data_IF_553668845788
#
_entry.id   IF_553668845788
#
_cell.length_a   1.000
_cell.length_b   1.000
_cell.length_c   1.000
_cell.angle_alpha   90.00
_cell.angle_beta   90.00
_cell.angle_gamma   90.00
#
_symmetry.space_group_name_H-M   'P 1'
#
loop_
_entity.id
_entity.type
_entity.pdbx_description
1 polymer ?
#
# COMPACT_ATOMS: atom_id res chain seq x y z
N UNK A 1 -5.21 17.60 -11.84
CA UNK A 1 -6.66 17.37 -11.32
C UNK A 1 -7.62 16.68 -12.78
N UNK A 2 -8.14 15.53 -12.41
CA UNK A 2 -9.24 14.75 -13.41
C UNK A 2 -10.14 14.93 -12.90
N UNK A 3 -11.72 14.72 -14.27
CA UNK A 3 -12.67 14.91 -13.62
C UNK A 3 -13.28 14.58 -12.74
N UNK A 4 -12.85 13.25 -12.02
CA UNK A 4 -13.39 12.85 -10.89
C UNK A 4 -13.25 13.00 -9.56
N UNK A 5 -11.57 13.34 -9.40
CA UNK A 5 -11.34 14.43 -8.45
C UNK A 5 -12.03 15.64 -8.52
N UNK A 6 -12.46 16.26 -9.38
CA UNK A 6 -13.32 17.69 -9.58
C UNK A 6 -14.66 17.51 -8.97
N UNK A 7 -15.07 16.43 -9.50
CA UNK A 7 -16.63 16.41 -9.15
C UNK A 7 -16.63 15.57 -7.76
N UNK A 8 -15.80 14.53 -7.24
CA UNK A 8 -15.84 14.25 -5.59
C UNK A 8 -15.22 15.58 -4.82
N UNK A 9 -14.61 16.05 -5.52
CA UNK A 9 -13.51 17.69 -4.47
C UNK A 9 -15.02 18.42 -4.27
N UNK A 10 -16.17 18.51 -5.27
CA UNK A 10 -17.51 19.68 -4.85
C UNK A 10 -18.65 18.55 -4.74
N UNK A 11 -18.38 17.73 -4.85
CA UNK A 11 -19.89 16.99 -4.46
C UNK A 11 -20.41 17.36 -2.91
N UNK A 12 -19.77 17.74 -2.06
CA UNK A 12 -20.01 17.60 -0.45
C UNK A 12 -20.80 18.55 -0.77
N UNK A 13 -20.28 19.78 -1.43
CA UNK A 13 -20.84 21.49 -1.25
C UNK A 13 -22.11 21.47 -2.26
N UNK A 14 -22.16 20.70 -3.44
CA UNK A 14 -23.22 21.12 -4.42
C UNK A 14 -24.03 20.18 -4.92
N UNK A 15 -24.09 18.90 -4.85
CA UNK A 15 -24.68 17.74 -4.71
C UNK A 15 -25.98 18.09 -4.39
N UNK A 16 -26.37 18.31 -3.23
CA UNK A 16 -27.52 18.09 -2.72
C UNK A 16 -27.94 16.66 -2.07
N UNK A 17 -27.26 15.99 -1.95
CA UNK A 17 -27.35 14.82 -1.40
C UNK A 17 -27.69 13.96 -2.51
N UNK A 18 -27.62 13.96 -3.91
CA UNK A 18 -27.89 13.34 -5.19
C UNK A 18 -26.79 11.94 -5.03
N UNK A 19 -27.78 11.09 -5.96
CA UNK A 19 -26.89 9.92 -6.49
C UNK A 19 -25.55 10.52 -7.52
N UNK A 20 -24.86 9.72 -7.27
CA UNK A 20 -23.47 10.32 -8.01
C UNK A 20 -24.23 10.11 -9.75
N UNK A 21 -24.67 9.74 -10.21
CA UNK A 21 -24.94 9.46 -11.95
C UNK A 21 -25.81 10.76 -11.95
N UNK A 22 -27.45 10.65 -10.90
CA UNK A 22 -27.77 12.09 -10.66
C UNK A 22 -27.34 13.76 -10.96
N UNK A 23 -25.76 13.00 -9.94
CA UNK A 23 -25.28 14.82 -9.78
C UNK A 23 -23.97 14.66 -11.20
N UNK A 24 -24.30 14.04 -11.70
CA UNK A 24 -23.04 13.70 -13.13
C UNK A 24 -23.72 14.38 -14.12
N UNK A 25 -25.14 14.11 -14.30
CA UNK A 25 -26.21 14.53 -15.30
C UNK A 25 -26.22 15.73 -15.06
N UNK A 26 -26.39 16.40 -13.56
CA UNK A 26 -26.65 17.80 -13.32
C UNK A 26 -25.40 18.36 -13.73
N UNK A 27 -24.17 17.99 -13.66
CA UNK A 27 -23.26 19.34 -13.58
C UNK A 27 -22.72 18.91 -15.14
N UNK A 28 -23.04 18.24 -16.05
CA UNK A 28 -22.40 17.89 -16.79
C UNK A 28 -23.78 18.60 -18.00
N UNK A 29 -24.81 18.50 -17.76
CA UNK A 29 -25.80 19.21 -18.41
C UNK A 29 -26.14 20.89 -18.06
N UNK A 30 -25.71 20.96 -16.80
CA UNK A 30 -25.29 23.07 -16.65
C UNK A 30 -24.09 23.55 -16.94
N UNK A 31 -23.04 22.51 -17.77
CA UNK A 31 -21.74 22.81 -18.24
C UNK A 31 -21.50 23.35 -19.54
N UNK A 32 -22.75 22.43 -20.41
CA UNK A 32 -23.33 22.68 -21.75
C UNK A 32 -24.63 23.64 -21.67
N UNK A 33 -24.27 24.60 -23.64
CA UNK A 33 -25.72 24.96 -23.74
C UNK A 33 -26.93 23.67 -23.82
N UNK A 34 -28.24 24.33 -23.53
CA UNK A 34 -29.10 23.53 -23.45
C UNK A 34 -29.56 22.86 -25.02
N UNK A 35 -29.10 23.68 -25.83
CA UNK A 35 -29.75 23.57 -27.85
C UNK A 35 -28.59 21.99 -27.89
N UNK A 36 -27.86 21.89 -26.61
CA UNK A 36 -26.78 20.63 -27.26
C UNK A 36 -27.29 19.25 -26.18
N UNK A 37 -28.19 19.77 -25.34
CA UNK A 37 -28.24 18.19 -24.64
C UNK A 37 -28.61 17.13 -25.50
N UNK A 38 -29.95 17.56 -26.03
CA UNK A 38 -30.37 16.30 -26.57
C UNK A 38 -29.09 15.68 -27.24
N UNK A 39 -28.39 15.93 -28.40
CA UNK A 39 -27.10 15.36 -28.91
C UNK A 39 -26.40 14.81 -27.80
N UNK A 40 -26.34 15.14 -26.94
CA UNK A 40 -25.23 14.85 -25.66
C UNK A 40 -25.07 13.39 -25.12
N UNK A 41 -24.28 12.69 -26.12
CA UNK A 41 -24.14 10.77 -25.93
C UNK A 41 -24.18 10.47 -24.65
N UNK A 42 -22.96 11.21 -23.54
CA UNK A 42 -22.42 10.99 -22.80
C UNK A 42 -23.59 11.27 -21.42
N UNK A 43 -24.59 12.05 -21.28
CA UNK A 43 -25.58 12.67 -20.41
C UNK A 43 -26.45 10.91 -21.13
N UNK A 44 -27.14 10.63 -21.94
CA UNK A 44 -27.86 9.15 -22.27
C UNK A 44 -26.91 8.13 -22.26
N UNK A 45 -26.12 7.77 -21.32
CA UNK A 45 -26.07 6.47 -20.65
C UNK A 45 -26.42 6.32 -19.70
N UNK A 46 -25.93 4.84 -19.44
CA UNK A 46 -27.32 4.54 -17.93
C UNK A 46 -26.30 4.74 -17.16
N UNK A 47 -26.88 4.55 -15.77
CA UNK A 47 -26.35 5.52 -14.41
C UNK A 47 -25.49 4.69 -13.77
N UNK A 48 -24.89 3.38 -13.83
CA UNK A 48 -23.80 3.11 -13.64
C UNK A 48 -22.54 3.36 -14.46
N UNK A 49 -22.94 3.86 -15.91
CA UNK A 49 -21.62 4.47 -16.57
C UNK A 49 -21.42 5.72 -16.13
N UNK A 50 -22.38 6.63 -15.48
CA UNK A 50 -22.26 8.28 -15.24
C UNK A 50 -21.77 7.97 -13.76
N UNK A 51 -22.32 6.77 -12.54
CA UNK A 51 -21.72 6.32 -11.55
C UNK A 51 -20.38 6.24 -11.55
N UNK A 52 -19.56 6.02 -12.33
CA UNK A 52 -18.10 5.35 -12.84
C UNK A 52 -16.88 6.45 -13.09
N UNK A 53 -17.72 7.42 -13.54
CA UNK A 53 -16.87 8.66 -14.35
C UNK A 53 -16.93 9.77 -12.93
N UNK A 54 -18.24 9.62 -12.13
CA UNK A 54 -17.78 10.42 -11.05
C UNK A 54 -16.71 9.77 -9.90
N UNK A 55 -16.74 8.23 -9.60
CA UNK A 55 -15.67 7.48 -8.98
C UNK A 55 -14.36 7.60 -9.44
N UNK A 56 -14.45 8.03 -11.12
CA UNK A 56 -13.00 7.98 -11.45
C UNK A 56 -12.38 6.00 -11.88
N UNK A 57 -13.47 5.28 -11.76
CA UNK A 57 -13.33 3.73 -11.77
C UNK A 57 -13.56 3.62 -13.75
N UNK A 58 -14.42 4.69 -14.68
CA UNK A 58 -13.48 5.18 -15.73
C UNK A 58 -13.50 6.33 -16.00
N UNK A 59 -12.69 6.73 -17.43
CA UNK A 59 -12.56 8.18 -17.79
C UNK A 59 -13.42 8.44 -19.10
N UNK A 60 -14.09 9.65 -19.17
CA UNK A 60 -14.51 10.66 -19.92
C UNK A 60 -13.63 10.06 -21.21
N UNK A 61 -14.70 9.64 -22.17
CA UNK A 61 -13.84 9.28 -23.73
C UNK A 61 -13.92 10.95 -24.36
N UNK A 62 -12.74 10.94 -24.97
CA UNK A 62 -11.81 12.08 -25.77
C UNK A 62 -13.36 12.64 -26.77
N UNK A 63 -13.43 11.79 -27.52
CA UNK A 63 -14.99 11.96 -28.18
C UNK A 63 -16.02 12.66 -27.70
N UNK A 64 -16.17 12.34 -26.38
CA UNK A 64 -17.42 13.03 -25.56
C UNK A 64 -16.92 14.14 -25.16
N UNK A 65 -15.63 14.36 -24.24
CA UNK A 65 -14.81 15.66 -24.14
C UNK A 65 -14.79 17.05 -25.31
N UNK A 66 -14.34 16.49 -26.09
CA UNK A 66 -14.94 17.46 -27.39
C UNK A 66 -15.94 17.86 -27.46
N UNK A 67 -17.18 17.19 -27.34
CA UNK A 67 -18.22 17.15 -27.48
C UNK A 67 -18.83 18.08 -26.48
N UNK A 68 -18.42 18.16 -25.09
CA UNK A 68 -18.51 18.97 -23.88
C UNK A 68 -17.97 20.03 -24.04
N UNK A 69 -16.71 20.26 -24.21
CA UNK A 69 -15.81 21.41 -24.64
C UNK A 69 -16.81 22.43 -25.89
N UNK A 70 -16.54 22.02 -27.38
CA UNK A 70 -16.97 22.81 -28.25
C UNK A 70 -18.56 23.56 -28.22
N UNK A 71 -19.50 22.84 -27.09
CA UNK A 71 -20.32 23.19 -26.64
C UNK A 71 -20.98 23.99 -25.43
N UNK A 72 -19.79 23.94 -24.43
CA UNK A 72 -19.88 24.81 -23.07
C UNK A 72 -20.62 25.50 -23.24
N UNK A 73 -20.73 26.01 -21.73
CA UNK A 73 -21.42 27.40 -21.46
C UNK A 73 -20.98 27.35 -20.17
N UNK A 74 -20.06 28.34 -20.18
CA UNK A 74 -19.12 28.66 -18.84
C UNK A 74 -20.06 29.97 -18.20
N UNK A 75 -20.75 30.78 -18.60
CA UNK A 75 -21.67 31.85 -17.77
C UNK A 75 -23.05 30.81 -16.98
N UNK A 76 -23.83 30.01 -17.48
CA UNK A 76 -24.60 29.18 -17.35
C UNK A 76 -24.10 28.21 -16.08
N UNK A 77 -23.25 27.46 -15.95
CA UNK A 77 -22.11 27.07 -15.62
C UNK A 77 -21.54 27.93 -14.20
N UNK A 78 -21.05 28.59 -14.65
CA UNK A 78 -21.01 29.62 -13.40
C UNK A 78 -21.91 30.31 -12.20
N UNK A 79 -22.89 30.52 -13.13
CA UNK A 79 -24.37 30.77 -12.64
C UNK A 79 -24.78 29.59 -11.55
N UNK A 80 -24.55 28.52 -12.36
CA UNK A 80 -25.28 27.34 -11.56
C UNK A 80 -24.51 26.69 -10.20
N UNK A 81 -23.27 26.86 -10.36
CA UNK A 81 -22.22 26.62 -9.29
C UNK A 81 -22.24 27.83 -8.27
N UNK A 82 -22.69 29.13 -8.40
CA UNK A 82 -22.68 30.40 -7.51
C UNK A 82 -24.07 29.54 -6.54
N UNK A 83 -25.18 29.44 -7.03
CA UNK A 83 -26.58 29.20 -6.61
C UNK A 83 -26.18 28.07 -5.97
N UNK A 84 -25.87 27.33 -6.37
CA UNK A 84 -25.62 26.10 -5.41
C UNK A 84 -25.06 26.31 -4.20
N UNK A 85 -23.65 27.38 -4.50
CA UNK A 85 -22.79 27.22 -3.18
C UNK A 85 -23.78 28.23 -2.04
N UNK A 86 -24.14 29.64 -2.34
CA UNK A 86 -24.96 30.17 -2.10
C UNK A 86 -26.19 29.56 -0.77
N UNK A 87 -27.46 28.42 -1.63
CA UNK A 87 -27.89 27.82 -1.28
C UNK A 87 -27.32 27.16 -0.46
N UNK A 88 -26.27 26.55 -0.08
CA UNK A 88 -25.85 25.55 0.95
C UNK A 88 -24.86 26.03 1.87
N UNK A 89 -25.01 27.15 1.68
CA UNK A 89 -23.91 28.14 2.74
C UNK A 89 -22.58 27.58 3.07
N UNK A 90 -21.72 26.90 1.58
CA UNK A 90 -20.56 26.36 1.28
C UNK A 90 -19.83 27.33 0.16
N UNK A 91 -20.22 28.85 0.47
CA UNK A 91 -19.22 29.29 -0.61
C UNK A 91 -17.61 29.54 -0.17
N UNK A 92 -17.58 29.34 1.43
CA UNK A 92 -15.90 29.59 1.55
C UNK A 92 -15.27 28.12 1.58
N UNK A 93 -15.99 27.44 1.98
CA UNK A 93 -15.30 25.63 2.05
C UNK A 93 -15.04 25.30 0.27
N UNK A 94 -15.69 25.99 -0.58
CA UNK A 94 -15.28 26.37 -2.09
C UNK A 94 -14.16 26.85 -2.41
N UNK A 95 -14.02 28.07 -1.74
CA UNK A 95 -12.56 28.69 -1.56
C UNK A 95 -11.27 28.26 -1.23
N UNK A 96 -11.47 27.27 -0.39
CA UNK A 96 -10.81 26.56 0.62
C UNK A 96 -10.55 25.65 -0.45
N UNK A 97 -11.26 24.61 -0.86
CA UNK A 97 -10.90 23.74 -1.54
C UNK A 97 -10.01 24.27 -2.90
N UNK A 98 -10.83 25.52 -3.62
CA UNK A 98 -9.91 26.04 -4.53
C UNK A 98 -8.09 26.32 -4.33
N UNK A 99 -8.49 26.83 -3.03
CA UNK A 99 -6.62 27.17 -2.96
C UNK A 99 -6.00 25.92 -2.34
N UNK A 100 -6.55 24.86 -2.00
CA UNK A 100 -5.78 23.33 -1.94
C UNK A 100 -5.25 22.97 -3.36
N UNK A 101 -6.06 23.53 -4.21
CA UNK A 101 -6.25 23.26 -5.89
C UNK A 101 -4.94 24.26 -6.28
N UNK A 102 -4.36 24.84 -5.41
CA UNK A 102 -3.45 26.17 -5.93
C UNK A 102 -3.90 27.28 -6.80
N UNK A 103 -5.48 27.30 -6.81
CA UNK A 103 -6.28 28.46 -7.23
C UNK A 103 -6.85 29.20 -6.24
N UNK A 104 -6.33 30.38 -6.55
CA UNK A 104 -6.13 31.91 -5.11
C UNK A 104 -6.77 33.06 -5.93
N UNK A 105 -7.25 33.98 -5.50
CA UNK A 105 -7.76 35.21 -5.80
C UNK A 105 -8.78 35.72 -7.08
N UNK A 106 -9.82 34.40 -7.18
CA UNK A 106 -10.76 34.47 -8.27
C UNK A 106 -12.10 34.14 -7.59
N UNK A 107 -13.11 34.45 -8.26
CA UNK A 107 -14.45 34.46 -7.99
C UNK A 107 -14.54 32.72 -8.00
N UNK A 108 -15.03 32.00 -6.99
CA UNK A 108 -14.91 30.74 -6.73
C UNK A 108 -16.03 29.89 -7.90
N UNK A 109 -17.14 30.51 -8.57
CA UNK A 109 -17.71 30.04 -8.98
C UNK A 109 -17.39 30.39 -10.67
N UNK A 110 -16.69 31.05 -11.30
CA UNK A 110 -15.93 31.46 -12.78
C UNK A 110 -14.59 30.56 -12.42
N UNK A 111 -14.17 30.39 -11.33
CA UNK A 111 -13.00 29.39 -10.60
C UNK A 111 -13.06 27.41 -11.40
N UNK A 112 -14.11 27.38 -10.43
CA UNK A 112 -14.99 26.06 -10.86
C UNK A 112 -15.01 25.80 -12.35
N UNK A 113 -15.82 26.69 -12.86
CA UNK A 113 -16.18 26.72 -14.52
C UNK A 113 -14.85 26.75 -15.66
N UNK A 114 -14.00 27.77 -15.06
CA UNK A 114 -12.85 27.42 -16.13
C UNK A 114 -11.85 26.21 -15.46
N UNK A 115 -11.88 25.70 -14.23
CA UNK A 115 -11.37 24.85 -14.25
C UNK A 115 -12.08 23.53 -14.78
N UNK A 116 -13.25 23.33 -14.90
CA UNK A 116 -13.88 22.24 -15.21
C UNK A 116 -13.68 21.72 -16.70
N UNK A 117 -13.59 23.44 -18.07
CA UNK A 117 -13.19 23.37 -19.15
C UNK A 117 -12.11 23.22 -19.24
N UNK A 118 -10.54 23.25 -18.38
CA UNK A 118 -9.51 22.91 -18.66
C UNK A 118 -9.65 21.35 -18.39
N UNK A 119 -10.23 20.94 -17.91
CA UNK A 119 -10.37 19.31 -17.73
C UNK A 119 -10.41 19.00 -19.14
N UNK A 120 -11.66 19.06 -19.47
CA UNK A 120 -12.35 18.77 -21.03
C UNK A 120 -11.21 19.52 -21.83
N UNK A 121 -10.30 20.01 -22.04
CA UNK A 121 -9.44 20.93 -22.81
C UNK A 121 -8.29 19.74 -22.34
N UNK A 122 -7.85 19.45 -21.48
CA UNK A 122 -6.77 18.66 -21.09
C UNK A 122 -7.35 16.94 -22.13
N UNK A 123 -8.33 16.61 -21.84
CA UNK A 123 -8.88 15.38 -22.29
C UNK A 123 -8.47 15.35 -23.48
N UNK A 124 -8.81 16.19 -24.47
CA UNK A 124 -9.21 16.60 -25.42
C UNK A 124 -7.47 16.73 -26.46
N UNK A 125 -7.24 17.55 -25.69
CA UNK A 125 -5.07 17.54 -26.03
C UNK A 125 -4.72 16.72 -26.03
N UNK A 126 -4.99 15.24 -24.84
CA UNK A 126 -4.15 14.00 -25.05
C UNK A 126 -3.87 13.21 -26.29
N UNK A 127 -4.77 13.30 -27.46
CA UNK A 127 -4.33 13.07 -28.94
C UNK A 127 -3.53 13.67 -29.61
N UNK A 128 -2.98 14.74 -29.42
CA UNK A 128 -1.88 15.18 -30.32
C UNK A 128 -0.60 14.99 -29.37
N UNK A 129 -0.38 14.26 -28.40
CA UNK A 129 0.69 13.36 -28.20
C UNK A 129 0.56 11.90 -28.60
N UNK A 130 1.24 11.29 -29.61
CA UNK A 130 1.08 9.98 -29.85
C UNK A 130 0.62 9.05 -28.07
N UNK A 131 0.21 7.89 -28.94
CA UNK A 131 -0.57 7.07 -27.57
C UNK A 131 0.90 6.68 -26.79
N UNK A 132 1.84 6.93 -25.87
CA UNK A 132 2.06 6.34 -25.19
C UNK A 132 0.91 6.42 -24.32
N UNK A 133 0.14 5.39 -23.68
CA UNK A 133 0.22 5.25 -22.08
C UNK A 133 0.22 5.85 -21.27
N UNK A 134 0.25 6.92 -20.29
CA UNK A 134 1.41 7.33 -19.50
C UNK A 134 1.26 6.09 -18.86
N UNK A 135 2.64 5.46 -19.36
CA UNK A 135 3.37 5.37 -18.15
C UNK A 135 3.73 6.06 -17.17
N UNK A 136 3.57 5.53 -15.99
CA UNK A 136 3.86 6.68 -14.65
C UNK A 136 4.82 7.30 -15.78
N UNK A 137 5.01 8.71 -15.31
CA UNK A 137 6.40 9.63 -15.93
C UNK A 137 6.91 9.04 -14.46
N UNK A 138 7.30 7.67 -14.60
CA UNK A 138 8.45 7.17 -13.20
C UNK A 138 9.98 7.68 -13.72
N UNK A 139 9.34 9.12 -13.02
CA UNK A 139 10.57 10.02 -12.38
C UNK A 139 11.66 9.06 -11.51
N UNK A 140 12.65 8.12 -13.16
CA UNK A 140 13.71 7.29 -13.04
C UNK A 140 14.39 7.93 -11.82
N UNK A 141 14.72 9.22 -12.10
CA UNK A 141 15.53 10.35 -11.34
C UNK A 141 15.25 10.07 -9.44
N UNK A 142 13.86 10.50 -9.92
CA UNK A 142 13.45 10.23 -8.41
C UNK A 142 12.75 8.55 -7.41
N UNK A 143 13.13 8.02 -8.61
CA UNK A 143 13.11 6.39 -8.02
C UNK A 143 14.59 6.03 -7.44
N UNK A 144 15.41 6.38 -8.37
CA UNK A 144 16.96 5.52 -8.67
C UNK A 144 17.32 7.16 -7.22
N UNK A 145 16.77 7.98 -6.65
CA UNK A 145 17.13 9.17 -5.39
C UNK A 145 16.61 8.42 -4.47
N UNK A 146 15.27 7.46 -4.51
CA UNK A 146 14.69 7.04 -3.28
C UNK A 146 15.79 5.74 -3.28
N UNK A 147 15.80 5.19 -3.79
CA UNK A 147 17.07 3.52 -4.12
C UNK A 147 18.06 4.22 -3.15
N UNK A 148 19.14 5.33 -3.85
CA UNK A 148 20.14 5.32 -2.73
C UNK A 148 19.96 6.70 -1.57
N UNK A 149 18.98 7.21 -1.28
CA UNK A 149 18.22 7.87 0.03
C UNK A 149 18.39 5.87 0.97
N UNK A 150 17.50 4.83 0.33
CA UNK A 150 17.34 3.69 1.02
C UNK A 150 18.82 3.12 1.51
N UNK A 151 19.82 3.48 0.37
CA UNK A 151 21.36 2.34 0.43
C UNK A 151 21.88 3.45 0.99
N UNK A 152 21.66 5.24 1.92
CA UNK A 152 22.67 5.65 2.32
C UNK A 152 21.74 5.86 4.15
N UNK A 153 20.52 4.78 4.33
CA UNK A 153 20.00 5.28 5.51
C UNK A 153 20.84 5.02 6.33
N UNK A 154 21.28 4.82 7.51
CA UNK A 154 22.05 4.71 8.82
C UNK A 154 21.53 3.49 9.59
N UNK A 155 22.61 2.68 9.58
CA UNK A 155 22.21 1.24 10.69
C UNK A 155 21.38 1.14 11.79
N UNK A 156 20.30 0.68 11.67
CA UNK A 156 19.30 0.57 13.10
C UNK A 156 19.86 0.55 14.04
N UNK A 157 19.75 1.04 15.31
CA UNK A 157 19.93 1.12 16.46
C UNK A 157 19.84 -0.24 17.30
N UNK A 158 20.66 -0.78 17.46
CA UNK A 158 21.18 -2.27 17.56
C UNK A 158 19.84 -2.59 18.80
N UNK A 159 19.21 -3.67 18.95
CA UNK A 159 18.55 -4.17 20.05
C UNK A 159 19.41 -5.70 20.59
N UNK A 160 20.00 -5.11 21.88
CA UNK A 160 21.16 -6.09 22.43
C UNK A 160 20.39 -7.67 22.49
N UNK A 161 21.02 -8.82 22.88
CA UNK A 161 20.49 -9.66 23.25
C UNK A 161 20.19 -10.07 24.43
N UNK A 162 19.38 -10.32 25.17
CA UNK A 162 19.83 -10.66 26.73
C UNK A 162 20.53 -11.76 26.97
N UNK A 163 21.00 -11.65 28.15
CA UNK A 163 21.61 -12.88 28.46
C UNK A 163 20.30 -14.23 29.36
N UNK A 164 19.43 -13.92 29.17
CA UNK A 164 17.98 -14.81 29.68
C UNK A 164 17.57 -14.57 28.51
N UNK A 165 16.64 -15.93 28.26
CA UNK A 165 15.59 -15.67 27.57
C UNK A 165 13.93 -15.44 28.22
N UNK A 166 13.52 -14.19 27.20
CA UNK A 166 12.76 -13.51 27.39
C UNK A 166 10.85 -13.86 27.07
N UNK A 167 9.80 -13.12 27.76
CA UNK A 167 8.95 -13.91 27.26
C UNK A 167 8.84 -13.88 25.40
N UNK A 168 9.07 -13.05 25.06
CA UNK A 168 8.97 -12.58 23.42
C UNK A 168 9.57 -14.12 22.76
N UNK A 169 10.57 -14.28 23.39
CA UNK A 169 11.69 -15.74 22.74
C UNK A 169 10.78 -16.75 23.25
N UNK A 170 10.10 -17.25 23.99
CA UNK A 170 9.50 -18.50 25.03
C UNK A 170 8.79 -19.47 23.38
N UNK A 171 7.52 -18.65 22.66
CA UNK A 171 7.30 -19.37 21.65
C UNK A 171 7.74 -19.89 20.46
N UNK A 172 8.88 -19.29 19.98
CA UNK A 172 9.72 -20.04 19.25
C UNK A 172 11.21 -20.91 19.86
N UNK A 173 11.48 -20.46 20.83
CA UNK A 173 12.22 -21.06 21.65
C UNK A 173 11.40 -22.94 21.75
N UNK A 174 10.26 -23.17 22.70
CA UNK A 174 9.61 -23.94 22.56
C UNK A 174 9.97 -24.71 21.09
N UNK A 175 9.49 -24.22 20.63
CA UNK A 175 9.19 -24.75 18.96
C UNK A 175 10.36 -25.45 18.36
N UNK A 176 11.62 -24.49 18.88
CA UNK A 176 13.21 -25.16 18.17
C UNK A 176 13.57 -26.51 19.50
N UNK A 177 12.81 -26.73 20.86
CA UNK A 177 13.01 -27.60 21.46
C UNK A 177 12.30 -28.58 21.18
N UNK A 178 11.29 -28.48 20.53
CA UNK A 178 10.61 -29.68 19.58
C UNK A 178 11.00 -29.69 18.72
N UNK A 179 11.66 -29.40 17.46
CA UNK A 179 12.49 -29.65 16.49
C UNK A 179 13.54 -30.87 17.17
N UNK A 180 14.48 -30.20 18.20
CA UNK A 180 15.42 -31.06 18.54
C UNK A 180 15.15 -32.35 19.15
N UNK A 181 14.11 -32.21 20.09
CA UNK A 181 13.35 -33.50 20.58
C UNK A 181 13.50 -34.56 19.43
N UNK A 182 12.47 -33.74 18.08
CA UNK A 182 12.40 -34.51 16.74
C UNK A 182 13.43 -35.34 16.16
N UNK A 183 14.48 -34.81 16.07
CA UNK A 183 15.97 -35.14 15.78
C UNK A 183 16.47 -36.10 16.44
N UNK A 184 16.35 -35.87 17.33
CA UNK A 184 16.85 -36.97 18.63
C UNK A 184 16.00 -37.88 18.71
N UNK A 185 14.77 -38.10 18.54
CA UNK A 185 13.83 -39.18 18.56
C UNK A 185 13.37 -39.29 20.40
N UNK A 186 13.27 -37.93 20.46
CA UNK A 186 13.07 -37.96 22.23
C UNK A 186 11.73 -37.21 22.58
N UNK A 187 10.96 -38.04 23.57
CA UNK A 187 9.86 -37.38 24.13
C UNK A 187 9.94 -36.16 23.85
N UNK A 188 10.78 -35.22 24.77
CA UNK A 188 10.64 -34.12 25.22
C UNK A 188 12.03 -33.58 24.96
N UNK A 189 12.16 -32.27 25.05
CA UNK A 189 13.91 -31.58 25.40
C UNK A 189 13.62 -29.99 25.55
N UNK A 190 14.40 -29.60 26.54
CA UNK A 190 14.38 -28.63 27.65
C UNK A 190 15.65 -28.28 27.54
N UNK A 191 15.65 -26.77 27.80
CA UNK A 191 17.26 -26.09 28.58
C UNK A 191 18.24 -26.78 29.44
N UNK A 192 17.79 -27.82 30.39
CA UNK A 192 18.50 -28.69 31.34
C UNK A 192 19.26 -29.47 30.21
N UNK A 193 18.55 -29.89 29.22
CA UNK A 193 18.97 -31.01 28.07
C UNK A 193 20.17 -30.39 27.31
N UNK A 194 20.11 -29.28 27.18
CA UNK A 194 21.29 -28.35 26.09
C UNK A 194 22.45 -28.89 26.66
N UNK A 195 22.82 -28.94 27.92
CA UNK A 195 24.40 -29.21 28.44
C UNK A 195 24.55 -30.33 28.07
N UNK A 196 24.05 -31.88 27.34
CA UNK A 196 24.55 -32.43 26.87
C UNK A 196 24.55 -32.60 25.49
N UNK A 197 23.67 -31.90 24.59
CA UNK A 197 23.81 -31.24 22.98
C UNK A 197 24.58 -30.04 22.89
N UNK A 198 25.61 -30.04 23.04
CA UNK A 198 26.25 -28.70 22.63
C UNK A 198 26.05 -27.71 21.56
N UNK A 199 26.04 -28.65 20.05
CA UNK A 199 25.44 -28.29 18.64
C UNK A 199 24.13 -27.50 18.87
N UNK A 200 23.03 -27.99 19.70
CA UNK A 200 21.83 -27.37 20.01
C UNK A 200 22.16 -26.15 20.84
N UNK A 201 22.59 -26.24 21.29
CA UNK A 201 23.55 -24.99 22.59
C UNK A 201 23.85 -23.92 21.60
N UNK A 202 24.38 -24.35 20.51
CA UNK A 202 25.26 -23.46 19.89
C UNK A 202 24.29 -22.78 18.54
N UNK A 203 23.21 -23.52 18.17
CA UNK A 203 22.15 -23.49 17.26
C UNK A 203 21.06 -22.42 18.18
N UNK A 204 21.00 -22.65 19.58
CA UNK A 204 19.62 -21.67 20.22
C UNK A 204 20.18 -20.49 20.02
N UNK A 205 21.55 -20.58 20.62
CA UNK A 205 22.48 -18.61 20.82
C UNK A 205 22.33 -17.63 19.06
N UNK A 206 22.76 -18.79 17.98
CA UNK A 206 22.59 -18.08 16.98
C UNK A 206 21.38 -18.08 17.02
N UNK A 207 20.20 -18.51 17.27
CA UNK A 207 18.65 -18.42 16.63
C UNK A 207 18.56 -16.79 17.30
N UNK A 208 18.74 -17.15 18.31
CA UNK A 208 18.42 -16.02 19.53
C UNK A 208 19.29 -14.76 19.32
N UNK A 209 20.02 -14.74 18.31
CA UNK A 209 21.06 -13.92 17.84
C UNK A 209 20.57 -13.58 16.66
N UNK A 210 20.01 -14.20 15.68
CA UNK A 210 18.97 -13.73 14.78
C UNK A 210 17.62 -13.11 14.88
N UNK A 211 16.79 -13.66 15.87
CA UNK A 211 15.54 -13.30 16.41
C UNK A 211 15.61 -11.50 16.60
N UNK A 212 16.61 -11.56 17.66
CA UNK A 212 17.27 -9.95 17.65
C UNK A 212 17.60 -9.09 16.57
N UNK A 213 18.16 -9.68 15.47
CA UNK A 213 18.48 -8.64 14.32
C UNK A 213 17.16 -8.47 13.21
N UNK A 214 15.99 -8.89 13.50
CA UNK A 214 15.04 -8.93 12.99
C UNK A 214 13.87 -8.27 14.02
N UNK A 215 14.36 -8.11 15.38
CA UNK A 215 13.90 -7.09 16.37
C UNK A 215 14.34 -5.90 15.99
N UNK A 216 15.67 -5.60 16.25
CA UNK A 216 16.39 -4.54 15.45
C UNK A 216 15.38 -3.57 13.92
N UNK A 217 15.31 -4.49 13.38
CA UNK A 217 14.28 -4.19 12.23
C UNK A 217 13.09 -3.45 12.82
N UNK A 218 11.97 -4.36 13.68
CA UNK A 218 10.94 -4.20 13.72
C UNK A 218 10.78 -2.55 15.01
N UNK A 219 12.16 -2.92 15.57
CA UNK A 219 12.00 -1.26 16.51
C UNK A 219 12.46 -0.22 15.33
N UNK A 220 13.20 -0.58 14.45
CA UNK A 220 13.60 0.59 13.23
C UNK A 220 12.81 0.88 12.10
N UNK A 221 12.00 0.12 12.04
CA UNK A 221 11.05 0.75 10.81
C UNK A 221 9.54 0.98 11.70
N UNK A 222 9.72 1.26 13.40
CA UNK A 222 8.59 1.75 14.11
C UNK A 222 8.79 3.34 14.09
N UNK A 223 10.49 3.12 14.87
CA UNK A 223 11.52 4.62 14.62
C UNK A 223 11.60 5.55 13.59
N UNK A 224 11.08 5.14 12.08
CA UNK A 224 11.85 5.47 11.11
C UNK A 224 10.84 6.47 10.55
N UNK A 225 10.48 7.39 9.74
CA UNK A 225 10.10 8.26 9.41
C UNK A 225 8.79 8.83 10.34
N UNK A 226 8.90 9.12 11.28
CA UNK A 226 8.08 9.11 12.63
C UNK A 226 6.71 8.11 12.42
N UNK A 227 7.12 6.45 12.25
CA UNK A 227 6.25 5.82 12.14
C UNK A 227 5.26 5.50 10.54
N UNK A 228 5.35 6.50 9.73
CA UNK A 228 5.07 6.15 8.62
C UNK A 228 5.72 4.72 7.86
N UNK A 229 6.44 3.99 8.32
CA UNK A 229 7.09 2.76 7.87
C UNK A 229 6.65 1.39 8.79
N UNK A 230 6.01 2.04 9.81
CA UNK A 230 5.78 0.89 10.81
C UNK A 230 5.30 -0.89 10.28
N UNK A 231 4.21 -0.36 9.26
CA UNK A 231 3.62 -1.65 8.62
C UNK A 231 5.40 -2.60 7.83
N UNK A 232 6.23 -2.42 7.08
CA UNK A 232 6.84 -2.39 6.92
C UNK A 232 7.80 -3.89 7.28
N UNK A 233 7.62 -4.15 8.35
CA UNK A 233 7.77 -5.56 9.44
C UNK A 233 6.66 -6.64 8.88
N UNK A 234 5.38 -6.13 9.12
CA UNK A 234 4.71 -6.95 8.62
C UNK A 234 4.87 -7.34 7.22
N UNK A 235 4.98 -6.56 5.54
CA UNK A 235 5.07 -6.56 4.72
C UNK A 235 6.60 -7.73 5.15
N UNK A 236 7.78 -7.53 4.98
CA UNK A 236 8.98 -8.07 5.62
C UNK A 236 8.22 -9.94 6.10
N UNK A 237 7.67 -9.72 7.19
CA UNK A 237 7.18 -10.58 6.98
C UNK A 237 6.37 -11.89 6.05
N UNK A 238 5.12 -11.31 5.31
CA UNK A 238 4.35 -11.52 4.29
C UNK A 238 5.43 -12.16 3.72
N UNK A 239 6.13 -11.09 3.00
CA UNK A 239 7.36 -11.93 1.68
C UNK A 239 8.09 -12.59 2.30
N UNK A 240 8.58 -12.67 3.73
CA UNK A 240 9.38 -13.89 3.94
C UNK A 240 8.53 -15.29 3.94
N UNK A 241 7.40 -15.05 5.01
CA UNK A 241 6.14 -16.03 4.54
C UNK A 241 5.96 -16.98 2.96
N UNK A 242 5.74 -16.08 2.18
CA UNK A 242 5.73 -16.45 1.00
C UNK A 242 6.87 -17.62 0.10
N UNK A 243 8.39 -16.60 0.47
CA UNK A 243 9.39 -17.61 0.01
C UNK A 243 9.42 -18.31 0.81
N UNK A 244 9.36 -18.85 1.91
CA UNK A 244 9.66 -20.27 2.77
C UNK A 244 8.46 -21.06 2.28
N UNK A 245 6.68 -20.68 1.91
CA UNK A 245 5.41 -21.76 2.80
C UNK A 245 5.81 -22.98 1.98
N UNK A 246 6.10 -22.97 0.55
CA UNK A 246 6.55 -24.18 0.56
C UNK A 246 7.45 -25.11 0.69
N UNK A 247 8.58 -24.82 0.73
CA UNK A 247 9.66 -25.43 1.47
C UNK A 247 9.16 -25.59 3.28
N UNK A 248 8.32 -24.98 3.42
CA UNK A 248 8.03 -25.56 5.21
C UNK A 248 7.05 -26.81 4.67
N UNK A 249 6.17 -26.72 3.80
CA UNK A 249 5.01 -27.85 3.35
C UNK A 249 5.80 -28.84 3.22
N UNK A 250 7.31 -29.01 2.60
CA UNK A 250 8.13 -30.21 2.23
C UNK A 250 7.96 -31.26 3.15
N UNK A 251 8.12 -32.31 2.89
CA UNK A 251 8.73 -33.54 4.10
C UNK A 251 10.32 -33.43 4.12
N UNK A 252 10.22 -33.53 5.86
CA UNK A 252 11.92 -33.25 5.84
C UNK A 252 11.90 -34.52 6.82
N UNK A 253 13.33 -34.91 7.13
CA UNK A 253 13.67 -36.10 8.16
C UNK A 253 12.90 -35.90 9.05
N UNK A 254 13.22 -34.72 10.11
CA UNK A 254 12.96 -34.14 11.23
C UNK A 254 12.92 -32.89 11.20
N UNK A 255 12.21 -32.46 12.50
CA UNK A 255 11.91 -30.97 12.71
C UNK A 255 13.19 -29.81 12.63
N UNK A 256 14.48 -30.64 13.26
CA UNK A 256 15.35 -29.44 13.07
C UNK A 256 15.78 -29.74 10.93
N UNK A 257 15.99 -30.59 10.55
CA UNK A 257 16.37 -30.23 9.61
C UNK A 257 15.00 -29.25 8.60
N UNK A 258 13.56 -29.53 9.01
CA UNK A 258 13.34 -29.13 8.39
C UNK A 258 12.47 -27.42 8.79
N UNK A 259 14.00 -26.66 9.67
CA UNK A 259 13.59 -25.73 10.83
C UNK A 259 14.91 -25.08 9.82
N UNK A 260 15.77 -26.00 9.17
CA UNK A 260 17.51 -25.78 8.79
C UNK A 260 16.73 -25.33 7.31
N UNK A 261 16.29 -26.17 6.32
CA UNK A 261 14.98 -26.07 5.04
C UNK A 261 14.86 -24.93 5.22
N UNK A 262 14.09 -24.37 6.21
CA UNK A 262 12.94 -22.86 6.19
C UNK A 262 14.08 -21.92 5.69
N UNK A 263 15.25 -21.78 6.80
CA UNK A 263 16.07 -20.88 7.62
C UNK A 263 16.52 -20.68 5.98
N UNK A 264 17.52 -21.03 5.33
CA UNK A 264 18.49 -21.62 4.60
C UNK A 264 17.52 -20.93 2.81
N UNK A 265 16.17 -21.12 2.80
CA UNK A 265 15.04 -20.54 1.94
C UNK A 265 14.57 -19.13 1.90
N UNK A 266 14.58 -18.75 3.47
CA UNK A 266 14.46 -17.38 3.98
C UNK A 266 15.36 -16.65 3.61
N UNK A 267 16.69 -17.43 3.29
CA UNK A 267 17.85 -16.12 3.18
C UNK A 267 17.69 -16.12 1.22
N UNK A 268 17.90 -16.94 1.00
CA UNK A 268 17.34 -17.10 -0.64
C UNK A 268 16.82 -16.49 -1.17
N UNK A 269 15.52 -16.12 -0.67
CA UNK A 269 13.90 -16.10 -1.14
C UNK A 269 14.11 -14.07 -1.44
N UNK A 270 14.14 -13.43 -2.53
CA UNK A 270 14.02 -12.34 -2.37
C UNK A 270 12.78 -11.75 -1.50
N UNK A 271 12.89 -10.35 -0.77
CA UNK A 271 12.00 -9.70 -0.44
C UNK A 271 11.52 -8.43 -1.46
N UNK A 272 11.12 -8.07 -2.03
CA UNK A 272 11.32 -7.28 -2.86
C UNK A 272 9.89 -6.25 -2.98
N UNK A 273 9.00 -6.67 -2.20
CA UNK A 273 8.15 -5.79 -2.03
C UNK A 273 8.14 -5.21 -0.49
N UNK A 274 9.78 -5.55 0.66
CA UNK A 274 9.73 -4.69 1.10
C UNK A 274 10.81 -3.72 0.97
N UNK A 275 10.33 -2.52 1.24
CA UNK A 275 10.37 -1.04 0.85
C UNK A 275 12.13 -1.01 1.25
N UNK A 276 12.53 -1.83 2.31
CA UNK A 276 14.28 -1.51 2.76
C UNK A 276 15.35 -2.53 2.23
N UNK A 277 14.38 -3.23 1.51
CA UNK A 277 15.38 -4.47 0.77
C UNK A 277 16.58 -3.95 -0.02
N UNK A 278 16.79 -3.07 -0.63
CA UNK A 278 18.27 -2.16 -1.22
C UNK A 278 19.20 -1.79 -0.11
N UNK A 279 18.70 -2.03 0.69
CA UNK A 279 19.62 -1.24 2.15
C UNK A 279 20.77 -2.24 2.72
N UNK A 280 21.77 -1.97 2.73
CA UNK A 280 22.88 -3.24 3.30
C UNK A 280 22.74 -3.41 4.73
N UNK A 281 22.30 -2.35 5.68
CA UNK A 281 22.15 -2.61 6.85
C UNK A 281 20.46 -2.84 7.65
N UNK A 282 19.01 -2.99 6.55
CA UNK A 282 18.44 -3.33 6.80
C UNK A 282 17.44 -4.02 6.53
N UNK A 283 18.47 -5.20 5.70
CA UNK A 283 18.11 -6.38 5.41
C UNK A 283 19.14 -7.42 5.34
N UNK A 284 19.17 -8.85 5.54
CA UNK A 284 20.75 -9.58 5.64
C UNK A 284 19.98 -11.04 5.89
N UNK A 285 20.56 -12.12 5.38
CA UNK A 285 20.15 -13.63 5.92
C UNK A 285 19.91 -13.75 7.35
N UNK A 286 20.82 -13.11 8.26
CA UNK A 286 20.45 -13.19 9.46
C UNK A 286 18.86 -12.15 10.16
N UNK A 287 18.65 -11.45 9.79
CA UNK A 287 17.10 -10.42 9.26
C UNK A 287 16.54 -11.44 9.46
N UNK A 288 16.60 -12.24 7.81
CA UNK A 288 15.48 -12.81 7.28
C UNK A 288 15.11 -14.12 8.43
N UNK A 289 16.21 -15.21 8.63
CA UNK A 289 16.17 -15.86 9.91
C UNK A 289 15.43 -15.78 11.11
N UNK A 290 16.34 -14.49 11.66
CA UNK A 290 14.76 -13.83 12.76
C UNK A 290 13.55 -13.54 12.44
N UNK A 291 13.07 -13.32 11.40
CA UNK A 291 11.88 -13.15 10.91
C UNK A 291 10.54 -14.56 10.78
N UNK A 292 11.18 -15.34 10.72
CA UNK A 292 11.43 -16.83 11.02
C UNK A 292 10.56 -17.00 12.22
N UNK A 293 11.55 -16.86 13.06
CA UNK A 293 11.02 -17.10 14.37
C UNK A 293 9.91 -16.00 14.71
N UNK A 294 9.80 -14.79 14.60
CA UNK A 294 8.64 -13.99 14.43
C UNK A 294 7.20 -14.56 13.88
N UNK A 295 7.40 -15.12 12.92
CA UNK A 295 6.52 -16.15 12.27
C UNK A 295 5.85 -17.41 12.86
N UNK A 296 7.11 -17.63 13.44
CA UNK A 296 6.64 -19.16 14.75
C UNK A 296 5.65 -18.64 15.90
N UNK A 297 6.37 -17.58 16.10
CA UNK A 297 5.73 -16.66 17.03
C UNK A 297 4.02 -16.64 17.36
N UNK A 298 3.99 -15.86 15.42
CA UNK A 298 2.63 -15.36 14.72
C UNK A 298 1.92 -17.02 14.60
N UNK A 299 2.37 -18.00 15.04
CA UNK A 299 1.89 -19.64 14.79
C UNK A 299 1.77 -19.56 13.23
N UNK A 300 2.33 -19.30 12.22
CA UNK A 300 2.85 -18.93 10.81
C UNK A 300 3.28 -19.96 9.95
N UNK A 301 4.49 -19.95 11.37
CA UNK A 301 5.36 -22.25 11.11
C UNK A 301 5.53 -22.54 12.00
N UNK A 302 5.76 -23.37 11.41
CA UNK A 302 5.85 -24.88 12.89
C UNK A 302 7.32 -25.67 12.24
N UNK A 303 7.99 -26.08 13.41
CA UNK A 303 9.00 -27.33 12.96
C UNK A 303 8.63 -28.17 13.11
N UNK A 304 7.45 -28.93 13.91
CA UNK A 304 7.22 -30.54 13.63
C UNK A 304 5.50 -30.08 13.35
N UNK A 305 5.43 -31.08 12.68
CA UNK A 305 3.76 -31.45 12.16
C UNK A 305 3.36 -32.14 13.16
N UNK A 306 2.43 -31.31 14.15
CA UNK A 306 1.63 -32.29 14.79
C UNK A 306 0.70 -32.74 13.94
N UNK A 307 0.82 -34.45 13.53
CA UNK A 307 -0.47 -35.56 13.18
C UNK A 307 -1.25 -35.72 14.04
N UNK A 308 -2.34 -34.76 13.39
CA UNK A 308 -3.88 -34.91 13.77
C UNK A 308 -4.11 -36.72 13.87
N UNK A 309 -4.15 -37.02 15.22
CA UNK A 309 -4.58 -38.27 15.39
C UNK A 309 -6.21 -38.28 15.07
N UNK A 310 -6.53 -38.73 13.82
CA UNK A 310 -7.95 -38.85 13.60
C UNK A 310 -8.31 -40.13 14.25
#
# INVERSE_FOLDING_TARGET
MTFSEYALGLSPFISYGKSEHDYFTELIGNFIKDAAMDSCQILKRKDDTKYRYIRGTRTIPQRDAKYLYTHRDLDKFSKWIWERMDESDSYDSVVDWLSNCGIADTDPSIACASLLERIFLDIINASSASQSIPKPDIDLELINEIEQKIKSLPRPTNVPVPAAATDDEQKYINELYLAYADAEGLSAFSEDDLSSFPDYAEDLDDRRIDFYAAETIRRGVLELGSGKLSDQFNVLKGETLDGVKDTAKRTHPNGFDHMLAVMEQAVNAPVNNYLLSSSPYWISGKIKKGVCHHLVNDGKLVWVKRRQKK
#
